data_IF_246219282289
#
_entry.id   IF_246219282289
#
_cell.length_a   1.000
_cell.length_b   1.000
_cell.length_c   1.000
_cell.angle_alpha   90.00
_cell.angle_beta   90.00
_cell.angle_gamma   90.00
#
_symmetry.space_group_name_H-M   'P 1'
#
loop_
_entity.id
_entity.type
_entity.pdbx_description
1 polymer ?
#
# COMPACT_ATOMS: atom_id res chain seq x y z
N UNK A 1 17.88 -28.31 65.98
CA UNK A 1 17.57 -28.07 63.98
C UNK A 1 16.00 -27.49 64.08
N UNK A 2 16.23 -26.07 63.92
CA UNK A 2 15.12 -25.48 63.56
C UNK A 2 15.58 -24.49 63.01
N UNK A 3 14.76 -23.57 61.90
CA UNK A 3 15.31 -22.66 60.55
C UNK A 3 16.24 -23.01 59.56
N UNK A 4 14.76 -23.23 58.31
CA UNK A 4 15.33 -22.23 57.20
C UNK A 4 14.53 -22.79 55.59
N UNK A 5 13.26 -22.88 56.28
CA UNK A 5 12.10 -22.81 54.97
C UNK A 5 11.14 -21.76 54.96
N UNK A 6 11.23 -20.76 55.31
CA UNK A 6 9.98 -19.70 55.29
C UNK A 6 10.34 -18.25 54.52
N UNK A 7 11.13 -18.19 53.14
CA UNK A 7 11.31 -17.53 52.38
C UNK A 7 10.88 -17.76 51.07
N UNK A 8 9.97 -18.80 50.53
CA UNK A 8 10.27 -19.26 49.06
C UNK A 8 8.47 -18.92 48.28
N UNK A 9 7.77 -18.76 49.65
CA UNK A 9 5.93 -18.87 49.03
C UNK A 9 5.48 -17.29 49.16
N UNK A 10 6.16 -16.24 48.62
CA UNK A 10 5.54 -14.89 48.12
C UNK A 10 5.76 -14.03 46.82
N UNK A 11 6.23 -15.06 45.91
CA UNK A 11 6.73 -14.29 44.57
C UNK A 11 6.43 -15.22 43.29
N UNK A 12 5.09 -16.25 43.68
CA UNK A 12 4.59 -17.08 42.96
C UNK A 12 3.25 -16.87 42.60
N UNK A 13 2.53 -15.80 42.87
CA UNK A 13 1.30 -14.97 43.03
C UNK A 13 1.27 -14.10 41.98
N UNK A 14 2.29 -13.18 41.55
CA UNK A 14 2.22 -12.41 40.88
C UNK A 14 1.88 -12.23 38.94
N UNK A 15 2.45 -13.51 38.47
CA UNK A 15 2.27 -13.54 37.12
C UNK A 15 0.79 -14.46 36.47
N UNK A 16 -0.11 -14.55 37.29
CA UNK A 16 -1.18 -14.75 36.87
C UNK A 16 -2.37 -14.19 36.15
N UNK A 17 -2.01 -12.39 36.63
CA UNK A 17 -2.89 -10.82 35.97
C UNK A 17 -2.31 -10.68 35.12
N UNK A 18 -0.97 -11.03 34.22
CA UNK A 18 -0.63 -10.65 33.37
C UNK A 18 -1.33 -10.78 31.51
N UNK A 19 -1.94 -11.59 31.67
CA UNK A 19 -2.42 -12.69 30.25
C UNK A 19 -4.01 -12.05 29.51
N UNK A 20 -4.42 -11.23 30.46
CA UNK A 20 -5.61 -10.22 29.40
C UNK A 20 -5.25 -9.47 28.27
N UNK A 21 -4.15 -8.62 28.70
CA UNK A 21 -3.99 -7.47 28.02
C UNK A 21 -3.48 -7.65 26.48
N UNK A 22 -2.45 -8.70 26.03
CA UNK A 22 -2.52 -9.04 24.70
C UNK A 22 -3.74 -9.37 24.11
N UNK A 23 -4.70 -10.02 24.30
CA UNK A 23 -5.83 -10.06 23.36
C UNK A 23 -6.61 -9.15 23.15
N UNK A 24 -6.83 -8.02 24.30
CA UNK A 24 -7.27 -6.97 23.82
C UNK A 24 -6.72 -5.93 22.57
N UNK A 25 -5.55 -6.14 22.30
CA UNK A 25 -4.87 -5.43 21.07
C UNK A 25 -4.54 -5.89 20.13
N UNK A 26 -4.94 -7.42 20.03
CA UNK A 26 -5.28 -8.05 18.37
C UNK A 26 -6.23 -8.00 18.32
N UNK A 27 -7.52 -7.91 19.24
CA UNK A 27 -8.77 -7.28 18.64
C UNK A 27 -9.05 -6.17 18.09
N UNK A 28 -8.54 -5.51 19.07
CA UNK A 28 -8.66 -3.74 18.18
C UNK A 28 -7.85 -3.64 16.86
N UNK A 29 -6.83 -4.71 16.17
CA UNK A 29 -6.19 -4.42 15.20
C UNK A 29 -7.26 -5.06 13.99
N UNK A 30 -7.61 -6.16 14.78
CA UNK A 30 -8.14 -7.37 13.31
C UNK A 30 -9.58 -6.20 12.93
N UNK A 31 -10.06 -5.34 14.05
CA UNK A 31 -11.33 -4.61 13.94
C UNK A 31 -10.72 -3.37 12.90
N UNK A 32 -9.91 -2.78 13.15
CA UNK A 32 -9.55 -1.54 12.23
C UNK A 32 -8.97 -1.91 10.96
N UNK A 33 -8.52 -3.05 10.51
CA UNK A 33 -7.93 -3.54 9.23
C UNK A 33 -9.38 -4.34 8.46
N UNK A 34 -10.54 -4.66 9.15
CA UNK A 34 -11.46 -5.52 9.00
C UNK A 34 -12.22 -3.28 8.75
N UNK A 35 -11.96 -2.64 9.07
CA UNK A 35 -12.93 -1.60 8.64
C UNK A 35 -12.22 -0.79 7.15
N UNK A 36 -10.79 -0.97 7.19
CA UNK A 36 -10.52 -0.79 6.24
C UNK A 36 -10.48 -1.30 5.00
N UNK A 37 -10.42 -2.47 4.98
CA UNK A 37 -10.73 -3.72 3.86
C UNK A 37 -12.55 -3.15 3.18
N UNK A 38 -13.35 -3.53 4.48
CA UNK A 38 -14.79 -2.82 3.84
C UNK A 38 -14.77 -1.69 2.88
N UNK A 39 -14.04 -0.69 3.54
CA UNK A 39 -14.06 1.02 2.71
C UNK A 39 -13.34 0.85 1.28
N UNK A 40 -12.00 -0.60 1.52
CA UNK A 40 -11.81 -0.39 -0.18
C UNK A 40 -12.52 -1.38 -0.81
N UNK A 41 -13.20 -2.34 -0.22
CA UNK A 41 -14.21 -2.68 -0.95
C UNK A 41 -15.97 -2.07 -1.86
N UNK A 42 -15.96 -1.51 -0.75
CA UNK A 42 -16.83 -0.53 -0.91
C UNK A 42 -16.54 0.28 -2.20
N UNK A 43 -14.93 1.08 -2.22
CA UNK A 43 -14.56 2.27 -3.08
C UNK A 43 -14.41 1.54 -4.31
N UNK A 44 -13.74 -0.11 -4.42
CA UNK A 44 -13.76 -0.74 -5.37
C UNK A 44 -14.97 -1.31 -6.46
N UNK A 45 -16.12 -1.54 -5.89
CA UNK A 45 -17.44 -1.46 -6.51
C UNK A 45 -18.35 -0.57 -6.78
N UNK A 46 -17.78 0.60 -6.44
CA UNK A 46 -18.74 1.89 -7.47
C UNK A 46 -18.01 2.36 -8.08
N UNK A 47 -18.89 2.03 -9.26
CA UNK A 47 -19.26 2.32 -11.03
C UNK A 47 -19.53 3.77 -10.56
N UNK A 48 -20.07 4.49 -10.04
CA UNK A 48 -20.29 6.32 -10.19
C UNK A 48 -19.05 6.94 -9.73
N UNK A 49 -17.97 6.94 -10.52
CA UNK A 49 -16.69 7.78 -10.04
C UNK A 49 -16.07 8.20 -11.60
N UNK A 50 -15.90 9.50 -11.56
CA UNK A 50 -15.23 10.12 -12.70
C UNK A 50 -13.81 9.86 -12.64
N UNK A 51 -13.31 9.58 -13.91
CA UNK A 51 -11.57 8.75 -14.05
C UNK A 51 -10.68 10.26 -14.65
N UNK A 52 -9.95 10.66 -14.29
CA UNK A 52 -8.68 11.64 -14.82
C UNK A 52 -7.81 10.04 -14.81
N UNK A 53 -6.98 10.59 -16.57
CA UNK A 53 -5.42 9.70 -16.40
C UNK A 53 -4.53 10.96 -17.00
N UNK A 54 -3.27 10.39 -16.05
CA UNK A 54 -2.33 10.91 -17.28
C UNK A 54 -0.91 10.27 -17.80
N UNK A 55 -0.96 10.13 -18.81
CA UNK A 55 0.54 9.55 -19.77
C UNK A 55 1.73 9.92 -19.75
N UNK A 56 2.48 9.09 -19.56
CA UNK A 56 3.83 9.65 -19.82
C UNK A 56 4.38 10.71 -19.91
N UNK A 57 3.90 11.14 -21.29
CA UNK A 57 3.79 12.51 -21.67
C UNK A 57 4.08 13.27 -21.06
N UNK A 58 3.15 13.16 -19.91
CA UNK A 58 2.32 14.78 -19.13
C UNK A 58 3.59 14.02 -17.82
N UNK A 59 4.48 13.42 -17.47
CA UNK A 59 4.80 13.65 -16.41
C UNK A 59 6.15 13.72 -16.51
N UNK A 60 6.68 14.72 -15.93
CA UNK A 60 8.15 15.96 -16.05
C UNK A 60 8.95 15.02 -14.94
N UNK A 61 10.25 14.34 -14.66
CA UNK A 61 10.62 14.08 -16.39
C UNK A 61 9.93 13.02 -16.72
N UNK A 62 9.62 12.28 -18.52
CA UNK A 62 9.44 11.30 -18.61
C UNK A 62 9.72 10.05 -18.14
N UNK A 63 9.00 9.03 -17.50
CA UNK A 63 9.47 7.86 -17.45
C UNK A 63 10.29 7.33 -18.80
N UNK A 64 11.68 6.97 -18.64
CA UNK A 64 11.94 6.74 -20.09
C UNK A 64 11.95 4.77 -20.29
N UNK A 65 11.75 3.92 -19.26
CA UNK A 65 11.82 2.70 -19.40
C UNK A 65 9.99 2.11 -19.39
N UNK A 66 9.41 1.45 -20.47
CA UNK A 66 7.97 0.92 -20.70
C UNK A 66 7.18 2.22 -20.12
N UNK A 67 7.47 3.63 -19.51
CA UNK A 67 6.92 4.63 -19.67
C UNK A 67 5.71 4.01 -18.43
N UNK A 68 4.96 5.14 -17.91
CA UNK A 68 4.07 5.56 -16.65
C UNK A 68 2.55 5.53 -17.19
N UNK A 69 1.71 5.11 -16.47
CA UNK A 69 -0.16 5.45 -15.94
C UNK A 69 0.07 5.96 -14.91
N UNK A 70 -0.96 7.03 -14.89
CA UNK A 70 -1.64 7.25 -13.36
C UNK A 70 -3.32 7.59 -13.84
N UNK A 71 -3.73 6.84 -12.88
CA UNK A 71 -5.18 6.93 -13.06
C UNK A 71 -6.35 7.06 -11.66
N UNK A 72 -6.86 8.48 -11.66
CA UNK A 72 -7.10 8.79 -10.44
C UNK A 72 -9.06 8.53 -10.57
N UNK A 73 -9.85 8.52 -9.60
CA UNK A 73 -10.98 8.10 -9.40
C UNK A 73 -11.81 8.77 -8.12
N UNK A 74 -12.81 9.51 -8.94
CA UNK A 74 -13.03 10.16 -8.25
C UNK A 74 -14.36 9.98 -7.96
N UNK A 75 -15.37 10.78 -6.63
CA UNK A 75 -16.36 10.62 -5.68
C UNK A 75 -16.79 12.52 -5.53
N UNK A 76 -17.76 12.84 -5.88
CA UNK A 76 -18.27 14.01 -5.59
C UNK A 76 -16.75 15.35 -5.86
N UNK A 77 -16.07 15.22 -6.76
CA UNK A 77 -14.51 15.92 -6.63
C UNK A 77 -14.32 15.81 -5.96
N UNK A 78 -14.02 14.56 -4.82
CA UNK A 78 -12.57 13.95 -3.96
C UNK A 78 -12.37 12.55 -4.44
N UNK A 79 -10.84 12.62 -4.57
CA UNK A 79 -10.07 11.70 -4.68
C UNK A 79 -10.80 10.44 -3.86
N UNK A 80 -11.15 8.91 -4.07
CA UNK A 80 -11.21 7.64 -3.47
C UNK A 80 -10.05 6.65 -3.84
N UNK A 81 -9.65 6.92 -5.20
CA UNK A 81 -8.30 5.68 -5.65
C UNK A 81 -7.52 6.03 -6.60
N UNK A 82 -6.44 5.71 -6.58
CA UNK A 82 -5.37 6.43 -7.74
C UNK A 82 -4.60 4.88 -8.21
N UNK A 83 -4.78 4.44 -9.20
CA UNK A 83 -4.30 3.47 -9.86
C UNK A 83 -2.86 3.99 -10.79
N UNK A 84 -1.71 3.46 -10.22
CA UNK A 84 -0.33 4.04 -10.63
C UNK A 84 0.05 2.82 -11.80
N UNK A 85 0.52 2.30 -12.64
CA UNK A 85 1.13 1.61 -13.50
C UNK A 85 2.73 2.13 -14.11
N UNK A 86 3.97 1.34 -13.92
CA UNK A 86 4.52 1.81 -14.42
C UNK A 86 5.22 0.13 -15.18
N UNK A 87 5.96 0.52 -16.54
CA UNK A 87 6.59 -0.53 -17.06
C UNK A 87 7.89 -0.59 -17.25
N UNK A 88 8.29 -2.15 -17.07
CA UNK A 88 10.00 -1.80 -16.66
C UNK A 88 10.78 -2.75 -17.60
N UNK A 89 11.66 -2.72 -18.08
CA UNK A 89 12.06 -3.75 -19.22
C UNK A 89 12.49 -4.90 -18.44
N UNK A 90 12.71 -5.51 -17.03
CA UNK A 90 12.32 -6.38 -16.24
C UNK A 90 10.69 -6.67 -15.48
N UNK A 91 9.89 -6.42 -16.23
CA UNK A 91 8.75 -6.51 -15.17
C UNK A 91 7.61 -5.08 -15.23
N UNK A 92 6.71 -4.79 -14.43
CA UNK A 92 5.64 -4.15 -14.41
C UNK A 92 5.32 -4.41 -13.15
N UNK A 93 4.90 -2.93 -12.35
CA UNK A 93 4.93 -2.41 -11.34
C UNK A 93 3.59 -1.55 -11.37
N UNK A 94 2.74 -1.84 -10.19
CA UNK A 94 1.36 -1.42 -9.98
C UNK A 94 0.98 -1.49 -9.15
N UNK A 95 0.59 -0.01 -8.22
CA UNK A 95 0.07 0.48 -6.87
C UNK A 95 -1.60 1.09 -7.44
N UNK A 96 -2.03 0.02 -6.48
CA UNK A 96 -3.44 0.66 -5.87
C UNK A 96 -3.69 1.62 -4.73
N UNK A 97 -3.73 3.04 -4.71
CA UNK A 97 -3.97 3.89 -3.74
C UNK A 97 -5.76 4.11 -3.27
N UNK A 98 -6.02 3.90 -2.58
CA UNK A 98 -7.25 4.14 -1.30
C UNK A 98 -7.16 5.63 -0.87
N UNK A 99 -8.40 6.18 -0.42
CA UNK A 99 -8.01 7.19 0.34
C UNK A 99 -9.34 7.49 0.76
N UNK A 100 -9.53 7.25 2.00
CA UNK A 100 -11.23 7.71 2.77
C UNK A 100 -10.76 8.90 3.82
N UNK A 101 -11.67 9.94 3.28
CA UNK A 101 -12.04 11.30 3.91
C UNK A 101 -10.58 12.43 3.51
N UNK A 102 -9.63 12.13 2.60
CA UNK A 102 -8.69 12.65 2.14
C UNK A 102 -7.50 12.33 2.65
N UNK A 103 -7.55 11.13 3.30
CA UNK A 103 -6.51 10.16 3.69
C UNK A 103 -6.44 9.15 3.18
N UNK A 104 -4.89 8.34 2.92
CA UNK A 104 -4.45 7.47 2.06
C UNK A 104 -4.88 6.34 3.60
N UNK A 105 -5.43 5.02 3.13
CA UNK A 105 -5.97 4.43 4.40
C UNK A 105 -5.17 2.74 3.73
N UNK A 106 -4.87 2.77 2.54
CA UNK A 106 -4.46 1.41 1.83
C UNK A 106 -3.84 1.21 0.71
N UNK A 107 -2.99 0.81 0.31
CA UNK A 107 -1.99 0.64 -0.73
C UNK A 107 -2.16 -1.26 -0.82
N UNK A 108 -2.31 -1.23 -2.29
CA UNK A 108 -1.85 -2.55 -2.78
C UNK A 108 -0.68 -2.52 -3.47
N UNK A 109 0.62 -3.00 -3.56
CA UNK A 109 1.47 -2.77 -4.23
C UNK A 109 1.97 -3.99 -4.91
N UNK A 110 1.99 -4.38 -6.06
CA UNK A 110 2.15 -6.04 -7.28
C UNK A 110 3.17 -5.45 -8.43
N UNK A 111 4.31 -6.28 -8.27
CA UNK A 111 5.35 -6.08 -9.21
C UNK A 111 5.28 -7.61 -9.77
N UNK A 112 5.12 -8.10 -11.25
CA UNK A 112 5.57 -8.58 -12.24
C UNK A 112 6.42 -8.86 -13.40
N UNK A 113 7.16 -9.89 -12.33
CA UNK A 113 8.49 -9.76 -13.04
C UNK A 113 8.29 -10.69 -14.17
N UNK A 114 9.11 -10.16 -15.79
CA UNK A 114 9.16 -11.69 -16.87
C UNK A 114 10.20 -12.35 -15.99
N UNK A 115 10.16 -13.46 -16.50
CA UNK A 115 10.91 -14.78 -15.95
C UNK A 115 11.86 -14.89 -17.43
N UNK A 116 13.20 -15.30 -17.43
CA UNK A 116 13.66 -16.06 -18.38
C UNK A 116 13.18 -16.53 -19.51
N UNK A 117 13.94 -16.41 -20.88
CA UNK A 117 13.21 -17.06 -21.71
C UNK A 117 13.90 -18.46 -22.01
N UNK A 118 13.47 -19.69 -22.98
CA UNK A 118 14.31 -20.97 -22.79
C UNK A 118 15.28 -21.42 -23.26
N UNK A 119 16.12 -19.98 -23.71
CA UNK A 119 17.55 -20.13 -23.53
C UNK A 119 18.26 -19.36 -22.27
N UNK A 120 17.89 -18.77 -21.39
CA UNK A 120 18.09 -18.23 -20.69
C UNK A 120 19.40 -17.26 -20.62
N UNK A 121 18.96 -16.62 -21.97
CA UNK A 121 19.98 -15.22 -22.62
C UNK A 121 18.96 -14.06 -22.29
N UNK A 122 17.76 -13.65 -22.35
CA UNK A 122 16.86 -12.77 -22.35
C UNK A 122 15.35 -13.28 -21.28
N UNK A 123 14.97 -12.13 -21.03
CA UNK A 123 13.73 -12.44 -20.85
C UNK A 123 12.50 -12.98 -21.92
N UNK A 124 11.23 -13.72 -21.04
CA UNK A 124 10.13 -13.54 -21.60
C UNK A 124 9.11 -12.65 -21.80
N UNK A 125 8.90 -11.87 -22.94
CA UNK A 125 7.77 -10.67 -22.32
C UNK A 125 6.01 -11.11 -22.41
N UNK A 126 6.25 -12.49 -23.26
CA UNK A 126 4.66 -12.81 -23.42
C UNK A 126 4.34 -13.29 -22.01
N UNK A 127 5.00 -13.81 -21.10
CA UNK A 127 4.76 -14.10 -19.57
C UNK A 127 5.28 -13.06 -18.74
N UNK A 128 4.67 -13.04 -17.57
CA UNK A 128 4.67 -12.30 -16.74
C UNK A 128 4.36 -13.12 -15.18
N UNK A 129 5.33 -13.35 -13.97
CA UNK A 129 4.54 -13.73 -12.97
C UNK A 129 4.64 -12.79 -11.87
N UNK A 130 4.03 -12.68 -10.93
CA UNK A 130 3.89 -12.44 -9.90
C UNK A 130 5.08 -12.91 -8.82
N UNK A 131 6.08 -11.74 -8.76
CA UNK A 131 7.34 -11.81 -7.81
C UNK A 131 7.19 -10.91 -6.52
N UNK A 132 6.37 -10.12 -6.35
CA UNK A 132 5.95 -9.38 -5.22
C UNK A 132 4.90 -8.63 -5.04
N UNK A 133 4.07 -8.82 -3.83
CA UNK A 133 2.96 -8.55 -3.00
C UNK A 133 2.74 -7.67 -2.07
N UNK A 134 2.30 -6.53 -1.67
CA UNK A 134 2.54 -5.56 -0.63
C UNK A 134 0.97 -5.36 -0.17
N UNK A 135 0.49 -4.99 0.85
CA UNK A 135 -0.82 -5.00 1.14
C UNK A 135 -0.72 -3.83 2.58
N UNK A 136 -0.63 -2.81 2.40
CA UNK A 136 -0.04 -1.61 3.32
C UNK A 136 -1.63 -1.00 4.31
N UNK A 137 -1.50 -0.83 5.04
CA UNK A 137 -2.72 -0.23 6.08
C UNK A 137 -2.40 0.88 6.72
N UNK A 138 -3.16 1.70 6.35
CA UNK A 138 -2.55 3.25 7.14
C UNK A 138 -3.76 3.82 8.37
N UNK A 139 -3.51 4.66 8.88
CA UNK A 139 -4.39 4.84 10.26
C UNK A 139 -3.31 6.69 10.61
N UNK A 140 -4.05 7.45 10.36
CA UNK A 140 -3.93 8.81 10.91
C UNK A 140 -2.08 9.02 10.21
N UNK A 141 -2.02 8.66 8.91
CA UNK A 141 -1.07 8.99 8.21
C UNK A 141 0.12 8.27 8.34
N UNK A 142 0.21 7.15 9.28
CA UNK A 142 1.37 6.18 9.38
C UNK A 142 0.47 4.56 8.99
N UNK A 143 2.28 4.14 8.69
CA UNK A 143 1.46 2.49 8.45
C UNK A 143 1.07 2.00 9.93
N UNK A 144 -0.33 1.30 9.90
CA UNK A 144 -0.84 0.37 10.79
C UNK A 144 -0.46 -0.94 11.00
N UNK A 145 -0.19 -1.13 9.89
CA UNK A 145 0.04 -3.10 10.01
C UNK A 145 0.65 -3.11 8.01
N UNK A 146 1.28 -4.35 7.78
CA UNK A 146 1.10 -4.61 6.75
C UNK A 146 1.40 -5.93 6.59
N UNK A 147 0.97 -6.43 4.98
CA UNK A 147 1.93 -8.32 4.90
C UNK A 147 2.39 -7.90 3.00
N UNK A 148 3.52 -8.41 3.26
CA UNK A 148 3.98 -9.01 2.03
C UNK A 148 4.38 -10.10 1.57
N UNK A 149 4.75 -10.35 0.41
CA UNK A 149 5.01 -12.04 0.20
C UNK A 149 6.01 -11.56 -1.19
N UNK A 150 7.16 -12.42 -1.20
CA UNK A 150 8.27 -12.29 -2.54
C UNK A 150 9.49 -11.04 -1.90
N UNK A 151 9.98 -10.75 -2.31
CA UNK A 151 11.44 -9.61 -2.16
C UNK A 151 11.06 -7.89 -2.50
N UNK A 152 11.14 -7.38 -1.61
CA UNK A 152 10.64 -6.10 -1.76
C UNK A 152 11.52 -4.73 -1.93
N UNK A 153 11.26 -3.97 -2.56
CA UNK A 153 12.48 -2.91 -2.53
C UNK A 153 12.46 -2.02 -1.06
N UNK A 154 11.66 -2.74 -0.04
CA UNK A 154 11.89 -2.03 1.00
C UNK A 154 12.60 -3.18 2.51
N UNK A 155 13.33 -4.24 1.08
CA UNK A 155 14.43 -4.60 2.34
C UNK A 155 15.63 -4.00 2.88
N UNK A 156 15.74 -2.86 2.41
CA UNK A 156 16.70 -1.82 3.67
C UNK A 156 16.17 -1.22 4.56
N UNK A 157 16.50 -1.47 6.26
CA UNK A 157 15.69 -0.89 6.59
C UNK A 157 15.88 0.59 7.02
N UNK A 158 16.63 0.99 6.24
CA UNK A 158 16.83 2.46 6.34
C UNK A 158 15.41 3.10 5.52
N UNK A 159 14.78 2.17 5.09
CA UNK A 159 13.73 2.85 4.15
C UNK A 159 12.33 2.62 4.71
N UNK A 160 11.92 3.61 5.36
CA UNK A 160 10.79 3.57 5.80
C UNK A 160 9.43 3.68 5.35
N UNK A 161 9.03 2.54 4.34
CA UNK A 161 7.92 2.31 3.82
C UNK A 161 6.40 3.76 3.93
N UNK A 162 6.16 3.93 4.98
CA UNK A 162 4.89 4.25 5.59
C UNK A 162 5.46 6.07 4.82
N UNK A 163 6.23 6.43 5.00
CA UNK A 163 6.71 7.75 4.71
C UNK A 163 6.98 7.91 3.26
N UNK A 164 7.76 6.84 2.39
CA UNK A 164 7.97 6.44 0.56
C UNK A 164 6.47 6.49 0.11
N UNK A 165 5.34 5.39 0.74
CA UNK A 165 4.33 5.67 0.21
C UNK A 165 3.05 6.50 -0.12
N UNK A 166 3.76 7.41 1.27
CA UNK A 166 2.72 8.69 1.56
C UNK A 166 2.92 9.65 0.44
N UNK A 167 4.29 10.03 0.12
CA UNK A 167 5.19 10.85 -0.59
C UNK A 167 4.70 10.47 -2.07
N UNK A 168 4.51 9.27 -2.36
CA UNK A 168 4.34 8.58 -3.92
C UNK A 168 2.92 9.22 -4.32
N UNK A 169 1.86 8.67 -3.14
CA UNK A 169 0.59 9.02 -3.36
C UNK A 169 0.40 10.27 -3.62
N UNK A 170 0.90 10.98 -2.57
CA UNK A 170 0.56 12.61 -2.78
C UNK A 170 1.30 13.15 -4.03
N UNK A 171 1.95 12.62 -4.68
CA UNK A 171 2.88 13.04 -6.31
C UNK A 171 1.91 12.68 -7.07
N UNK A 172 1.31 11.34 -7.40
CA UNK A 172 -0.32 11.20 -7.99
C UNK A 172 -0.98 12.05 -7.40
N UNK A 173 -1.59 12.18 -6.81
CA UNK A 173 -2.49 13.23 -6.27
C UNK A 173 -2.20 14.93 -7.53
N UNK A 174 -1.02 15.16 -7.24
CA UNK A 174 -0.90 16.18 -7.72
C UNK A 174 -0.97 16.61 -8.92
N UNK A 175 -0.25 15.11 -9.80
CA UNK A 175 -0.25 15.00 -10.89
C UNK A 175 -1.81 14.92 -11.24
N UNK A 176 -2.48 14.54 -10.81
CA UNK A 176 -4.39 14.65 -11.22
C UNK A 176 -4.58 15.46 -10.75
N UNK A 177 -4.71 16.38 -10.17
CA UNK A 177 -5.20 17.20 -9.75
C UNK A 177 -4.64 18.65 -10.91
N UNK A 178 -3.43 18.65 -11.48
CA UNK A 178 -3.04 19.33 -12.59
C UNK A 178 -3.78 19.14 -13.94
N UNK A 179 -4.04 17.97 -13.98
CA UNK A 179 -4.40 17.23 -15.18
C UNK A 179 -6.02 18.08 -15.25
N UNK A 180 -6.99 17.56 -14.06
CA UNK A 180 -8.06 17.76 -13.79
C UNK A 180 -8.49 19.27 -13.80
N UNK A 181 -7.71 20.50 -13.09
CA UNK A 181 -7.61 21.57 -13.93
C UNK A 181 -7.49 21.74 -15.52
N UNK A 182 -6.37 21.70 -16.35
CA UNK A 182 -6.29 21.87 -17.38
C UNK A 182 -7.25 21.25 -18.28
N UNK A 183 -8.30 20.44 -17.68
CA UNK A 183 -9.63 19.68 -18.51
C UNK A 183 -10.66 20.54 -18.25
N UNK A 184 -10.83 21.37 -17.02
CA UNK A 184 -11.83 22.23 -16.11
C UNK A 184 -11.34 23.71 -17.93
N UNK A 185 -10.20 23.97 -17.99
CA UNK A 185 -10.19 25.24 -18.31
C UNK A 185 -10.29 25.23 -20.02
N UNK A 186 -10.40 23.37 -20.89
CA UNK A 186 -10.18 23.68 -22.24
C UNK A 186 -12.03 23.88 -22.61
N UNK A 187 -12.89 23.15 -21.31
CA UNK A 187 -14.12 23.40 -21.29
C UNK A 187 -14.92 24.50 -21.30
N UNK A 188 -13.88 25.56 -20.95
CA UNK A 188 -14.72 27.55 -20.81
C UNK A 188 -15.01 27.91 -22.23
#
# INVERSE_FOLDING_TARGET
>A
MILLYRYISSCLLTVLFLQPLQAQVSHAQAKVIAAIRREVGRISRDTAVIRVTVSNEEVTPPVTEGGVKITGFYKKNKIVKINRWTGMYHGNESFDYYFKDNQLIYVHELYWAFPPDSTGKGLNYRRADRAFEGMYYFQAGKIYDYITTGHNRFENDELDPGLILLEEAGECVRLLEKKQQQNRAVQK
#
